data_IF_735146304371
#
_entry.id   IF_735146304371
#
_cell.length_a   1.000
_cell.length_b   1.000
_cell.length_c   1.000
_cell.angle_alpha   90.00
_cell.angle_beta   90.00
_cell.angle_gamma   90.00
#
_symmetry.space_group_name_H-M   'P 1'
#
loop_
_entity.id
_entity.type
_entity.pdbx_description
1 polymer ?
#
# COMPACT_ATOMS: atom_id res chain seq x y z
N UNK A 1 -3.59 -27.83 13.46
CA UNK A 1 -3.99 -26.87 14.60
C UNK A 1 -5.71 -26.87 15.16
N UNK A 2 -6.27 -26.68 14.00
CA UNK A 2 -8.15 -26.49 14.19
C UNK A 2 -8.63 -27.47 14.99
N UNK A 3 -8.25 -28.90 14.46
CA UNK A 3 -9.19 -30.35 14.86
C UNK A 3 -8.61 -30.17 16.55
N UNK A 4 -7.59 -29.86 17.12
CA UNK A 4 -7.00 -29.67 18.07
C UNK A 4 -8.07 -28.89 19.47
N UNK A 5 -8.21 -27.84 18.51
CA UNK A 5 -8.92 -26.41 19.72
C UNK A 5 -10.24 -27.26 19.65
N UNK A 6 -10.66 -27.25 18.25
CA UNK A 6 -12.49 -27.80 18.44
C UNK A 6 -12.37 -29.41 19.39
N UNK A 7 -11.62 -30.30 19.60
CA UNK A 7 -11.53 -31.44 20.40
C UNK A 7 -11.58 -30.73 21.94
N UNK A 8 -10.74 -29.92 22.56
CA UNK A 8 -10.42 -29.12 23.58
C UNK A 8 -11.91 -28.53 23.89
N UNK A 9 -12.71 -28.09 23.27
CA UNK A 9 -14.05 -27.13 23.10
C UNK A 9 -15.42 -28.22 23.42
N UNK A 10 -14.92 -28.90 22.64
CA UNK A 10 -15.99 -30.06 23.02
C UNK A 10 -15.73 -30.53 24.25
N UNK A 11 -14.61 -31.27 24.22
CA UNK A 11 -14.31 -31.83 25.89
C UNK A 11 -14.84 -30.82 27.11
N UNK A 12 -14.52 -29.58 27.10
CA UNK A 12 -15.33 -28.90 28.08
C UNK A 12 -16.48 -28.58 28.04
N UNK A 13 -17.07 -28.17 26.44
CA UNK A 13 -18.77 -28.24 26.75
C UNK A 13 -19.20 -29.71 27.64
N UNK A 14 -19.03 -30.53 27.18
CA UNK A 14 -18.95 -31.74 27.75
C UNK A 14 -18.71 -32.07 29.06
N UNK A 15 -18.10 -31.37 29.79
CA UNK A 15 -17.82 -31.39 31.76
C UNK A 15 -18.54 -30.50 31.75
N UNK A 16 -18.88 -29.30 31.52
CA UNK A 16 -19.66 -28.41 32.17
C UNK A 16 -20.75 -29.31 31.72
N UNK A 17 -22.02 -29.94 30.72
CA UNK A 17 -22.90 -29.97 30.44
C UNK A 17 -22.98 -31.39 31.70
N UNK A 18 -22.15 -32.23 31.71
CA UNK A 18 -21.98 -33.14 33.06
C UNK A 18 -21.79 -33.14 34.32
N UNK A 19 -21.69 -31.82 34.60
CA UNK A 19 -21.41 -30.80 35.77
C UNK A 19 -23.06 -30.00 36.49
N UNK A 20 -23.78 -29.65 35.32
CA UNK A 20 -24.84 -28.83 35.36
C UNK A 20 -25.97 -29.77 34.99
N UNK A 21 -26.26 -30.77 34.15
CA UNK A 21 -27.03 -31.55 34.14
C UNK A 21 -28.25 -32.46 34.80
N UNK A 22 -27.15 -33.22 35.58
CA UNK A 22 -27.32 -33.90 36.92
C UNK A 22 -28.34 -33.06 38.23
N UNK A 23 -27.59 -31.96 37.93
CA UNK A 23 -28.17 -30.83 38.88
C UNK A 23 -29.27 -30.48 38.37
N UNK A 24 -29.60 -30.14 37.06
CA UNK A 24 -31.16 -29.29 36.73
C UNK A 24 -31.93 -30.46 37.06
N UNK A 25 -31.59 -32.02 36.24
CA UNK A 25 -32.59 -33.19 36.48
C UNK A 25 -33.00 -33.09 38.25
N UNK A 26 -32.14 -33.09 39.02
CA UNK A 26 -32.49 -33.16 40.59
C UNK A 26 -33.14 -31.88 41.23
N UNK A 27 -32.72 -31.04 41.37
CA UNK A 27 -33.78 -30.18 41.59
C UNK A 27 -34.22 -28.84 40.60
N UNK A 28 -35.59 -29.71 40.11
CA UNK A 28 -36.88 -29.31 39.57
C UNK A 28 -37.57 -28.83 40.74
N UNK A 29 -37.67 -27.35 41.32
CA UNK A 29 -38.75 -27.14 42.16
C UNK A 29 -37.56 -26.17 43.45
N UNK A 30 -36.26 -26.45 43.45
CA UNK A 30 -35.51 -25.28 44.65
C UNK A 30 -34.18 -24.90 44.10
N UNK A 31 -33.85 -23.40 44.85
CA UNK A 31 -32.65 -22.51 44.00
C UNK A 31 -31.55 -23.64 44.21
N UNK A 32 -30.79 -23.34 42.90
CA UNK A 32 -29.75 -24.01 42.75
C UNK A 32 -28.81 -23.50 44.20
N UNK A 33 -28.16 -24.95 44.86
CA UNK A 33 -27.06 -24.67 45.97
C UNK A 33 -25.94 -24.15 45.08
N UNK A 34 -25.35 -22.46 46.21
CA UNK A 34 -24.16 -22.19 45.45
C UNK A 34 -22.88 -22.91 45.46
N UNK A 35 -22.34 -24.12 46.22
CA UNK A 35 -21.50 -24.71 46.17
C UNK A 35 -21.55 -25.65 44.63
N UNK A 36 -22.34 -25.86 44.04
CA UNK A 36 -22.48 -25.77 42.59
C UNK A 36 -21.68 -24.79 41.70
N UNK A 37 -22.33 -24.06 41.79
CA UNK A 37 -21.46 -22.83 41.12
C UNK A 37 -20.20 -22.58 41.50
N UNK A 38 -19.84 -22.55 42.68
CA UNK A 38 -18.72 -22.35 42.99
C UNK A 38 -17.77 -23.66 42.31
N UNK A 39 -18.45 -24.94 42.57
CA UNK A 39 -17.44 -26.01 41.80
C UNK A 39 -17.06 -25.63 40.79
N UNK A 40 -17.85 -25.42 39.94
CA UNK A 40 -18.15 -24.92 38.56
C UNK A 40 -17.07 -24.30 37.94
N UNK A 41 -17.34 -22.98 38.22
CA UNK A 41 -16.02 -21.66 38.88
C UNK A 41 -15.04 -22.17 38.87
N UNK A 42 -14.26 -23.05 39.79
CA UNK A 42 -12.63 -23.53 40.26
C UNK A 42 -12.73 -24.25 39.19
N UNK A 43 -13.16 -25.43 38.73
CA UNK A 43 -13.11 -26.03 37.62
C UNK A 43 -12.57 -25.93 36.52
N UNK A 44 -13.14 -25.36 36.10
CA UNK A 44 -13.20 -24.20 34.44
C UNK A 44 -11.69 -23.83 34.48
N UNK A 45 -11.46 -22.92 35.16
CA UNK A 45 -10.16 -22.39 35.00
C UNK A 45 -8.53 -23.48 35.42
N UNK A 46 -9.06 -24.09 36.29
CA UNK A 46 -8.23 -25.39 36.50
C UNK A 46 -7.90 -26.58 35.72
N UNK A 47 -9.20 -26.64 34.79
CA UNK A 47 -9.03 -27.33 33.40
C UNK A 47 -8.44 -26.98 32.11
N UNK A 48 -8.72 -25.16 32.20
CA UNK A 48 -8.23 -24.72 31.25
C UNK A 48 -6.72 -24.50 31.24
N UNK A 49 -6.04 -24.59 32.60
CA UNK A 49 -4.32 -24.49 32.98
C UNK A 49 -3.86 -25.34 32.54
N UNK A 50 -4.29 -27.01 32.88
CA UNK A 50 -4.01 -28.16 33.00
C UNK A 50 -3.99 -28.44 31.01
N UNK A 51 -4.86 -27.95 30.49
CA UNK A 51 -5.02 -28.27 29.11
C UNK A 51 -3.77 -27.46 28.39
N UNK A 52 -3.72 -26.18 28.66
CA UNK A 52 -2.59 -25.56 28.47
C UNK A 52 -1.39 -26.30 28.52
N UNK A 53 -1.18 -26.36 29.62
CA UNK A 53 0.10 -27.41 30.26
C UNK A 53 0.73 -28.44 29.60
N UNK A 54 -0.88 -29.11 28.98
CA UNK A 54 -0.22 -30.60 28.02
C UNK A 54 -0.32 -30.08 26.75
N UNK A 55 -0.92 -29.11 25.96
CA UNK A 55 -1.06 -28.76 24.90
C UNK A 55 -0.26 -27.95 24.62
N UNK A 56 0.38 -26.96 25.05
CA UNK A 56 1.52 -25.96 25.06
C UNK A 56 2.74 -26.68 24.93
N UNK A 57 3.39 -26.33 23.50
CA UNK A 57 4.53 -26.55 22.91
C UNK A 57 6.25 -26.26 23.65
N UNK A 58 5.42 -25.34 24.57
CA UNK A 58 6.32 -24.35 24.72
C UNK A 58 7.16 -25.02 26.56
N UNK A 59 8.47 -25.33 25.66
CA UNK A 59 9.34 -25.57 27.39
C UNK A 59 9.61 -24.54 28.10
N UNK A 60 9.07 -24.17 29.07
CA UNK A 60 9.37 -23.16 30.11
C UNK A 60 10.17 -23.61 31.09
N UNK A 61 11.14 -24.73 30.93
CA UNK A 61 11.94 -25.00 31.48
C UNK A 61 13.22 -24.46 31.05
N UNK A 62 13.06 -24.26 29.41
CA UNK A 62 14.51 -23.69 28.99
C UNK A 62 13.89 -21.98 28.63
N UNK A 63 12.84 -21.83 28.84
CA UNK A 63 12.69 -20.21 29.07
C UNK A 63 13.20 -19.57 30.54
N UNK A 64 14.00 -20.13 30.75
CA UNK A 64 15.24 -19.27 32.20
C UNK A 64 15.33 -17.71 31.40
N UNK A 65 14.42 -17.28 31.46
CA UNK A 65 14.59 -15.49 31.50
C UNK A 65 15.69 -15.91 32.95
N UNK A 66 16.24 -15.73 32.72
CA UNK A 66 17.19 -15.40 33.76
C UNK A 66 16.95 -14.12 33.73
N UNK A 67 15.81 -13.52 35.38
CA UNK A 67 15.80 -12.38 35.81
C UNK A 67 17.43 -11.64 36.01
N UNK A 68 17.41 -10.46 35.20
CA UNK A 68 18.86 -9.55 35.95
C UNK A 68 19.00 -9.60 36.98
N UNK A 69 20.24 -9.34 37.87
CA UNK A 69 20.57 -8.82 39.01
C UNK A 69 19.64 -8.18 39.99
N UNK A 70 18.80 -7.45 39.45
CA UNK A 70 17.33 -6.61 39.63
C UNK A 70 16.61 -6.80 39.48
N UNK A 71 16.04 -8.15 39.53
CA UNK A 71 14.35 -8.59 38.84
C UNK A 71 13.92 -7.84 37.73
N UNK A 72 14.74 -7.05 36.81
CA UNK A 72 14.48 -6.71 35.51
C UNK A 72 14.16 -7.81 34.33
N UNK A 73 13.09 -7.76 34.01
CA UNK A 73 13.46 -8.92 32.70
C UNK A 73 14.65 -8.20 31.21
N UNK A 74 15.42 -9.30 31.20
CA UNK A 74 16.56 -9.48 30.37
C UNK A 74 16.80 -8.17 28.97
N UNK A 75 17.43 -7.29 28.85
CA UNK A 75 17.51 -6.75 27.77
C UNK A 75 17.34 -7.26 26.33
N UNK A 76 16.97 -7.34 25.37
CA UNK A 76 17.02 -7.11 23.96
C UNK A 76 18.21 -7.93 23.60
N UNK A 77 19.33 -6.83 23.94
CA UNK A 77 20.79 -7.20 23.72
C UNK A 77 21.40 -8.33 24.29
N UNK A 78 20.99 -8.82 25.97
CA UNK A 78 21.69 -9.86 26.50
C UNK A 78 20.73 -11.62 26.18
N UNK A 79 19.64 -11.09 25.12
CA UNK A 79 18.80 -12.25 24.84
C UNK A 79 19.39 -12.47 23.20
N UNK A 80 20.11 -12.02 22.13
CA UNK A 80 20.74 -11.84 21.03
C UNK A 80 21.41 -13.15 20.70
N UNK A 81 22.34 -12.99 22.01
CA UNK A 81 23.47 -14.15 22.33
C UNK A 81 23.16 -15.95 22.45
N UNK A 82 22.38 -16.04 23.09
CA UNK A 82 21.52 -17.40 23.53
C UNK A 82 20.97 -17.37 22.71
N UNK A 83 20.11 -16.42 21.61
CA UNK A 83 19.47 -16.59 20.61
C UNK A 83 20.25 -17.63 19.13
N UNK A 84 21.18 -16.48 18.76
CA UNK A 84 22.33 -16.89 18.06
C UNK A 84 22.56 -18.51 17.81
N UNK A 85 23.04 -18.51 19.27
CA UNK A 85 23.37 -19.83 19.46
C UNK A 85 23.01 -20.88 19.23
N UNK A 86 21.65 -20.71 19.85
CA UNK A 86 20.61 -21.97 19.58
C UNK A 86 20.46 -22.34 17.96
N UNK A 87 20.19 -20.72 17.31
CA UNK A 87 20.10 -21.23 15.74
C UNK A 87 21.54 -21.34 14.87
N UNK A 88 22.84 -21.21 15.62
CA UNK A 88 23.43 -22.42 15.26
C UNK A 88 23.65 -23.60 15.62
N UNK A 89 23.13 -24.19 16.53
CA UNK A 89 22.99 -25.66 16.57
C UNK A 89 21.46 -26.26 16.11
N UNK A 90 21.00 -25.12 15.61
CA UNK A 90 19.16 -25.27 14.69
C UNK A 90 18.96 -24.37 13.52
N UNK A 91 19.77 -24.65 12.65
CA UNK A 91 19.35 -23.36 11.32
C UNK A 91 18.67 -23.64 10.81
N UNK A 92 17.56 -24.68 10.72
CA UNK A 92 16.45 -24.70 10.17
C UNK A 92 15.02 -24.11 10.80
N UNK A 93 15.58 -22.94 11.57
CA UNK A 93 14.33 -22.58 12.33
C UNK A 93 14.42 -21.14 11.49
N UNK A 94 13.30 -20.74 10.05
CA UNK A 94 12.53 -19.68 9.57
C UNK A 94 12.54 -18.70 11.14
N UNK A 95 11.28 -19.09 11.82
CA UNK A 95 10.80 -18.24 12.71
C UNK A 95 11.48 -17.77 13.62
N UNK A 96 12.69 -18.71 14.27
CA UNK A 96 13.84 -17.96 15.04
C UNK A 96 14.83 -17.44 14.63
N UNK A 97 14.94 -17.50 13.17
CA UNK A 97 15.66 -15.99 12.25
C UNK A 97 14.91 -14.92 12.16
N UNK A 98 13.89 -15.06 11.67
CA UNK A 98 13.06 -14.01 12.08
C UNK A 98 13.09 -13.16 13.31
N UNK A 99 12.55 -14.17 14.22
CA UNK A 99 12.92 -13.26 15.95
C UNK A 99 14.03 -12.53 15.56
N UNK A 100 15.49 -13.55 15.54
CA UNK A 100 16.97 -12.59 15.46
C UNK A 100 17.37 -11.75 15.01
N UNK A 101 16.62 -11.82 13.39
CA UNK A 101 16.30 -9.87 12.99
C UNK A 101 15.62 -9.14 13.30
N UNK A 102 14.72 -9.38 13.60
CA UNK A 102 13.83 -8.20 14.51
C UNK A 102 14.53 -7.79 15.71
N UNK A 103 15.52 -8.36 16.44
CA UNK A 103 16.50 -7.98 17.47
C UNK A 103 17.26 -7.31 17.22
N UNK A 104 18.18 -7.67 16.13
CA UNK A 104 19.06 -7.07 15.80
C UNK A 104 18.58 -5.76 15.14
N UNK A 105 17.07 -5.08 14.63
CA UNK A 105 16.70 -4.41 14.38
C UNK A 105 16.52 -3.45 15.49
N UNK A 106 15.97 -3.83 16.25
CA UNK A 106 15.85 -2.89 17.60
C UNK A 106 16.65 -2.57 18.11
N UNK A 107 17.67 -3.23 18.27
CA UNK A 107 19.03 -2.67 18.74
C UNK A 107 20.24 -1.78 17.72
N UNK A 108 19.57 -1.69 16.99
CA UNK A 108 20.32 -1.03 15.62
C UNK A 108 21.57 -1.49 14.74
N UNK A 109 21.17 -2.79 14.88
CA UNK A 109 22.36 -3.79 14.35
C UNK A 109 22.05 -4.05 13.09
N UNK A 110 21.87 -2.96 11.98
CA UNK A 110 21.34 -3.27 10.40
C UNK A 110 22.09 -4.38 9.76
N UNK A 111 22.95 -4.57 10.13
CA UNK A 111 23.74 -4.98 8.81
C UNK A 111 23.49 -6.71 9.02
N UNK A 112 23.61 -7.05 10.94
CA UNK A 112 22.86 -7.74 11.27
C UNK A 112 21.64 -8.71 11.48
N UNK A 113 21.01 -7.70 10.85
CA UNK A 113 19.81 -8.12 11.04
C UNK A 113 19.34 -8.36 9.36
N UNK A 114 19.63 -7.95 8.60
CA UNK A 114 19.39 -8.03 7.08
C UNK A 114 20.18 -9.29 6.84
N UNK A 115 21.09 -9.74 7.27
CA UNK A 115 21.99 -11.39 6.92
C UNK A 115 20.99 -11.99 8.03
N UNK A 116 20.08 -11.88 9.20
CA UNK A 116 19.17 -12.71 9.81
C UNK A 116 17.75 -12.98 8.93
N UNK A 117 17.74 -11.91 8.48
CA UNK A 117 16.41 -11.97 7.50
C UNK A 117 17.05 -12.65 5.71
N UNK A 118 17.99 -12.76 5.63
CA UNK A 118 18.90 -13.48 4.67
C UNK A 118 18.21 -14.79 4.57
N UNK A 119 19.32 -15.23 6.24
CA UNK A 119 18.49 -16.24 6.30
C UNK A 119 16.52 -17.13 6.57
N UNK A 120 16.23 -16.61 6.61
CA UNK A 120 14.35 -16.76 6.38
C UNK A 120 14.01 -16.91 4.92
N UNK A 121 15.15 -15.80 4.14
CA UNK A 121 14.46 -16.09 2.99
C UNK A 121 15.21 -17.14 2.18
N UNK A 122 16.33 -17.49 2.03
CA UNK A 122 16.93 -18.96 1.85
C UNK A 122 16.29 -20.31 2.72
N UNK A 123 15.33 -19.67 3.73
CA UNK A 123 14.92 -21.05 4.19
C UNK A 123 13.78 -21.58 3.41
N UNK A 124 12.74 -20.20 3.03
CA UNK A 124 11.43 -19.90 2.61
C UNK A 124 11.48 -20.20 0.97
N UNK A 125 12.54 -20.27 0.01
CA UNK A 125 12.89 -19.93 -0.90
C UNK A 125 12.19 -18.51 -1.76
N UNK A 126 12.66 -17.78 -0.77
CA UNK A 126 12.40 -15.72 -1.37
C UNK A 126 10.79 -15.59 -1.02
N UNK A 127 10.31 -16.15 -0.74
CA UNK A 127 8.73 -16.18 -0.79
C UNK A 127 7.99 -15.49 0.50
N UNK A 128 9.22 -15.08 1.85
CA UNK A 128 8.41 -14.70 2.79
C UNK A 128 8.22 -13.49 2.52
N UNK A 129 7.81 -12.41 2.78
CA UNK A 129 7.22 -11.50 2.06
C UNK A 129 8.00 -10.13 3.40
N UNK A 130 7.58 -10.88 4.44
CA UNK A 130 7.93 -10.38 5.84
C UNK A 130 9.36 -9.84 6.33
N UNK A 131 10.15 -11.26 6.03
CA UNK A 131 11.23 -11.36 6.27
C UNK A 131 11.73 -10.11 5.15
N UNK A 132 11.52 -10.40 3.71
CA UNK A 132 11.84 -9.14 2.60
C UNK A 132 11.83 -8.28 3.11
N UNK A 133 10.47 -7.41 3.73
CA UNK A 133 10.43 -6.28 3.78
C UNK A 133 11.19 -5.79 5.15
N UNK A 134 11.52 -6.99 6.01
CA UNK A 134 12.46 -6.56 7.53
C UNK A 134 13.76 -6.80 6.47
N UNK A 135 14.13 -7.32 5.56
CA UNK A 135 15.41 -6.95 5.10
C UNK A 135 15.87 -5.40 4.67
N UNK A 136 14.76 -5.33 3.97
CA UNK A 136 15.17 -3.51 3.12
C UNK A 136 14.53 -2.68 3.76
N UNK A 137 14.32 -2.85 4.82
CA UNK A 137 14.18 -1.97 5.99
C UNK A 137 15.35 -1.95 7.10
N UNK A 138 15.94 -2.92 7.17
CA UNK A 138 17.28 -3.10 7.66
C UNK A 138 18.16 -2.23 6.84
N UNK A 139 17.80 -2.54 5.65
CA UNK A 139 18.85 -1.87 4.39
C UNK A 139 19.17 -0.64 4.80
N UNK A 140 17.99 0.35 4.49
CA UNK A 140 17.47 1.19 4.56
C UNK A 140 18.13 2.34 5.86
N UNK A 141 17.56 1.87 7.04
CA UNK A 141 17.92 2.19 7.88
C UNK A 141 19.19 2.14 8.56
N UNK A 142 20.11 1.47 7.98
CA UNK A 142 21.57 0.77 8.04
C UNK A 142 22.23 2.57 6.83
N UNK A 143 21.68 2.08 6.04
CA UNK A 143 21.87 3.11 4.69
C UNK A 143 20.60 3.72 3.31
N UNK A 144 20.49 4.92 4.19
CA UNK A 144 19.11 5.71 3.50
C UNK A 144 19.07 5.86 1.79
N UNK A 145 20.44 5.64 1.22
CA UNK A 145 20.55 6.04 0.14
C UNK A 145 19.72 4.77 -0.54
N UNK A 146 20.12 2.83 -0.03
CA UNK A 146 19.68 2.12 -0.23
C UNK A 146 18.20 2.33 -1.24
N UNK A 147 17.20 2.79 -0.19
CA UNK A 147 16.02 3.12 -0.81
C UNK A 147 15.55 3.34 -2.10
N UNK A 148 16.89 3.92 -3.15
CA UNK A 148 17.18 4.15 -4.16
C UNK A 148 16.96 2.92 -4.90
N UNK A 149 17.99 1.88 -4.27
CA UNK A 149 18.33 1.07 -5.19
C UNK A 149 17.80 -0.25 -4.77
N UNK A 150 18.50 -1.39 -4.31
CA UNK A 150 18.02 -2.60 -4.17
C UNK A 150 17.06 -2.82 -3.22
N UNK A 151 17.07 -2.10 -1.77
CA UNK A 151 15.96 -1.99 -0.98
C UNK A 151 14.70 -1.42 -1.37
N UNK A 152 14.55 -0.30 -2.37
CA UNK A 152 13.72 -0.27 -2.46
C UNK A 152 13.19 -1.22 -3.66
N UNK A 153 13.32 -1.71 -4.47
CA UNK A 153 13.04 -3.18 -5.25
C UNK A 153 12.28 -4.43 -4.32
N UNK A 154 12.60 -4.24 -2.88
CA UNK A 154 12.46 -5.31 -2.67
C UNK A 154 10.71 -4.43 -1.30
N UNK A 155 10.71 -3.39 -1.34
CA UNK A 155 9.81 -2.95 -1.20
C UNK A 155 8.75 -2.62 -1.83
N UNK A 156 9.12 -2.93 -3.13
CA UNK A 156 8.10 -2.59 -4.45
C UNK A 156 7.56 -4.20 -4.53
N UNK A 157 8.53 -5.11 -4.77
CA UNK A 157 7.99 -6.76 -4.48
C UNK A 157 7.00 -6.96 -3.38
N UNK A 158 7.17 -6.89 -2.08
CA UNK A 158 5.91 -6.35 -0.91
C UNK A 158 4.97 -5.86 -1.64
N UNK A 159 5.11 -4.80 -1.59
CA UNK A 159 3.86 -3.70 -2.09
C UNK A 159 2.91 -5.05 -3.03
N UNK A 160 3.64 -5.44 -4.36
CA UNK A 160 3.12 -6.44 -5.51
C UNK A 160 1.89 -7.14 -4.17
N UNK A 161 2.90 -7.88 -3.69
CA UNK A 161 1.85 -9.33 -2.87
C UNK A 161 1.22 -8.50 -1.60
N UNK A 162 1.33 -7.57 -1.25
CA UNK A 162 0.49 -6.90 0.20
C UNK A 162 0.43 -5.35 -0.14
N UNK A 163 -0.42 -4.98 -1.29
CA UNK A 163 -0.91 -3.42 -1.52
C UNK A 163 -1.17 -2.96 -0.62
N UNK A 164 -1.39 -3.65 0.96
CA UNK A 164 -2.15 -2.45 2.48
C UNK A 164 -0.60 -2.97 3.15
N UNK A 165 0.57 -3.51 2.99
CA UNK A 165 1.32 -3.06 3.87
C UNK A 165 1.89 -2.44 4.31
N UNK A 166 1.78 -1.80 5.49
CA UNK A 166 1.86 -0.21 6.43
C UNK A 166 3.53 0.12 5.88
N UNK A 167 4.51 -0.90 6.21
CA UNK A 167 6.06 -0.06 6.22
C UNK A 167 5.92 -0.23 4.39
N UNK A 168 5.49 -1.30 4.03
CA UNK A 168 5.54 -1.08 2.43
C UNK A 168 5.05 0.09 1.39
N UNK A 169 3.87 0.45 2.28
CA UNK A 169 3.32 2.16 1.63
C UNK A 169 4.10 3.26 2.19
N UNK A 170 4.95 3.13 3.58
CA UNK A 170 5.49 4.17 4.44
C UNK A 170 6.87 4.77 3.72
N UNK A 171 7.64 3.38 3.34
CA UNK A 171 9.27 3.17 2.34
C UNK A 171 8.80 3.42 1.16
N UNK A 172 7.71 2.81 0.36
CA UNK A 172 7.23 2.65 -1.34
C UNK A 172 7.00 4.55 -1.15
N UNK A 173 6.35 5.13 -0.16
CA UNK A 173 6.30 6.48 -0.43
C UNK A 173 7.21 7.14 -0.37
N UNK A 174 7.88 7.25 0.32
CA UNK A 174 9.38 7.74 0.65
C UNK A 174 10.19 7.87 -0.55
N UNK A 175 10.46 6.29 -0.81
CA UNK A 175 10.97 6.54 -2.33
C UNK A 175 9.75 7.24 -3.61
N UNK A 176 8.86 7.14 -3.62
CA UNK A 176 8.48 7.65 -4.92
C UNK A 176 8.08 9.48 -4.56
N UNK A 177 8.43 9.94 -3.34
CA UNK A 177 8.89 11.39 -3.15
C UNK A 177 10.09 11.73 -3.60
N UNK A 178 10.71 10.95 -3.75
CA UNK A 178 12.34 10.80 -3.39
C UNK A 178 12.54 10.89 -5.12
N UNK A 179 12.14 10.08 -5.72
CA UNK A 179 12.14 10.04 -7.44
C UNK A 179 11.22 11.21 -8.25
N UNK A 180 10.38 12.17 -7.01
CA UNK A 180 9.77 13.19 -8.11
C UNK A 180 8.28 12.19 -8.20
N UNK A 181 7.95 11.20 -7.64
CA UNK A 181 6.74 10.49 -8.30
C UNK A 181 5.35 10.66 -7.07
N UNK A 182 5.49 12.12 -7.03
CA UNK A 182 4.72 12.97 -5.87
C UNK A 182 3.32 12.40 -5.45
N UNK A 183 2.63 12.33 -6.90
CA UNK A 183 1.53 11.51 -6.88
C UNK A 183 1.41 9.85 -6.04
N UNK A 184 2.14 9.42 -6.43
CA UNK A 184 2.04 8.01 -6.11
C UNK A 184 2.57 7.86 -4.41
N UNK A 185 3.32 9.00 -3.96
CA UNK A 185 3.83 9.01 -2.84
C UNK A 185 2.27 9.23 -1.89
N UNK A 186 1.46 9.82 -2.57
CA UNK A 186 0.38 10.86 -1.71
C UNK A 186 -0.32 9.48 -1.52
N UNK A 187 -0.96 9.09 -2.96
CA UNK A 187 -1.71 7.82 -2.86
C UNK A 187 -1.31 6.61 -1.36
N UNK A 188 0.10 6.24 -1.51
CA UNK A 188 0.64 5.08 -0.59
C UNK A 188 0.22 5.54 0.85
N UNK A 189 0.95 6.61 1.25
CA UNK A 189 0.42 7.36 2.26
C UNK A 189 -0.84 7.61 2.80
N UNK A 190 -1.64 7.53 1.78
CA UNK A 190 -3.59 7.87 1.89
C UNK A 190 -3.66 6.56 2.31
N UNK A 191 -3.19 5.68 1.45
CA UNK A 191 -3.67 4.55 1.76
C UNK A 191 -3.39 3.53 3.08
N UNK A 192 -1.88 4.08 3.68
CA UNK A 192 -1.94 3.84 4.79
C UNK A 192 -2.46 4.07 6.02
N UNK A 193 -2.61 5.49 5.84
CA UNK A 193 -4.16 6.20 6.33
C UNK A 193 -5.24 5.69 6.93
N UNK A 194 -5.65 4.85 5.80
CA UNK A 194 -6.79 4.09 6.20
C UNK A 194 -6.73 3.03 6.99
N UNK A 195 -5.49 2.51 7.09
CA UNK A 195 -5.39 1.25 8.12
C UNK A 195 -4.43 1.77 9.73
N UNK A 196 -5.10 0.90 10.22
CA UNK A 196 -4.37 0.58 11.80
C UNK A 196 -3.31 1.78 11.90
N UNK A 197 -2.83 2.86 12.33
CA UNK A 197 -1.59 3.54 12.31
C UNK A 197 -1.65 4.51 13.96
N UNK A 198 -1.03 3.95 15.01
CA UNK A 198 -0.65 4.83 15.87
C UNK A 198 -0.71 6.57 15.98
N UNK A 199 -1.36 7.37 16.64
CA UNK A 199 -1.10 9.10 16.52
C UNK A 199 -0.02 9.38 15.99
N UNK A 200 1.27 8.69 16.71
CA UNK A 200 2.08 9.57 15.97
C UNK A 200 3.08 9.10 15.04
N UNK A 201 2.61 8.20 14.20
CA UNK A 201 2.75 7.51 12.98
C UNK A 201 2.10 8.50 11.99
N UNK A 202 0.84 8.45 12.13
CA UNK A 202 0.23 9.54 11.65
C UNK A 202 0.01 10.94 11.52
N UNK A 203 0.69 11.77 12.86
CA UNK A 203 1.06 13.06 12.20
C UNK A 203 3.03 13.27 11.57
N UNK A 204 3.35 12.15 11.05
CA UNK A 204 4.38 12.33 10.23
C UNK A 204 3.79 11.64 8.84
N UNK A 205 2.88 11.07 9.01
CA UNK A 205 2.49 10.66 7.31
C UNK A 205 2.02 11.73 6.75
N UNK A 206 1.14 12.28 7.82
CA UNK A 206 0.13 13.99 7.52
C UNK A 206 1.32 14.99 7.19
N UNK A 207 2.15 15.07 8.15
CA UNK A 207 3.43 15.92 7.76
C UNK A 207 4.19 15.94 6.34
N UNK A 208 4.76 14.55 5.90
CA UNK A 208 4.86 14.27 4.74
C UNK A 208 3.66 14.70 3.76
N UNK A 209 2.73 14.23 3.46
CA UNK A 209 1.45 14.80 2.76
C UNK A 209 1.33 16.39 2.46
N UNK A 210 1.18 17.32 4.13
CA UNK A 210 1.27 18.51 3.88
C UNK A 210 2.73 19.18 2.92
N UNK A 211 3.65 18.77 3.59
CA UNK A 211 4.96 18.84 2.74
C UNK A 211 4.62 18.98 0.95
N UNK A 212 4.79 17.53 0.67
CA UNK A 212 4.26 17.45 -0.79
C UNK A 212 3.02 17.82 -1.36
N UNK A 213 1.74 18.52 -0.38
CA UNK A 213 1.16 19.40 -0.81
C UNK A 213 1.48 20.80 -1.29
N UNK A 214 2.49 21.38 -0.62
CA UNK A 214 2.86 22.90 -0.31
C UNK A 214 3.71 22.59 -1.57
N UNK A 215 4.50 21.20 -2.22
CA UNK A 215 5.39 21.25 -3.25
C UNK A 215 4.76 21.13 -4.57
N UNK A 216 3.35 20.56 -4.37
CA UNK A 216 2.57 20.47 -5.77
C UNK A 216 1.75 22.09 -5.68
N UNK A 217 1.49 22.65 -4.75
CA UNK A 217 1.55 24.09 -4.79
C UNK A 217 2.58 25.54 -5.40
N UNK A 218 3.32 24.92 -4.83
CA UNK A 218 4.91 26.30 -4.59
C UNK A 218 5.19 25.53 -5.99
N UNK A 219 5.51 24.38 -6.29
CA UNK A 219 5.35 23.70 -7.97
C UNK A 219 4.44 23.38 -8.51
N UNK A 220 3.34 24.60 -8.26
CA UNK A 220 2.08 25.01 -8.73
C UNK A 220 2.18 25.55 -10.41
N UNK A 221 3.21 25.25 -11.04
CA UNK A 221 3.58 25.35 -12.64
C UNK A 221 3.23 23.84 -12.65
N UNK A 222 3.61 22.44 -12.41
CA UNK A 222 3.55 21.67 -12.99
C UNK A 222 2.20 20.90 -12.66
N UNK A 223 1.35 20.84 -12.98
CA UNK A 223 0.11 19.66 -13.21
C UNK A 223 0.35 18.54 -13.08
N UNK A 224 0.06 17.84 -11.54
CA UNK A 224 -0.82 16.25 -11.57
C UNK A 224 -1.75 16.10 -10.80
N UNK A 225 -2.59 17.23 -12.10
CA UNK A 225 -3.98 15.97 -12.49
C UNK A 225 -3.16 15.81 -13.76
N UNK A 226 -3.29 14.12 -14.37
CA UNK A 226 -2.90 13.70 -15.13
C UNK A 226 -3.88 14.00 -16.45
N UNK A 227 -3.00 15.51 -16.34
CA UNK A 227 -3.94 16.62 -17.58
C UNK A 227 -3.31 17.33 -18.61
N UNK A 228 -3.75 17.19 -19.78
CA UNK A 228 -2.57 17.55 -20.98
C UNK A 228 -3.18 19.16 -21.11
N UNK A 229 -2.42 19.78 -20.66
CA UNK A 229 -2.27 21.37 -21.00
C UNK A 229 -2.19 21.60 -22.21
N UNK A 230 -3.09 22.29 -23.07
CA UNK A 230 -3.14 22.32 -24.42
C UNK A 230 -3.18 23.91 -24.93
N UNK A 231 -2.10 24.83 -25.82
CA UNK A 231 -2.38 26.32 -25.43
C UNK A 231 -2.24 26.23 -27.30
N UNK A 232 -3.48 25.97 -27.67
CA UNK A 232 -4.19 26.27 -28.96
C UNK A 232 -3.74 27.95 -29.47
N UNK A 233 -3.04 28.00 -30.80
CA UNK A 233 -3.17 29.06 -31.29
C UNK A 233 -4.08 28.84 -33.01
N UNK A 234 -4.12 30.39 -33.60
CA UNK A 234 -4.86 29.87 -35.04
C UNK A 234 -3.97 30.58 -35.48
N UNK A 235 -3.30 29.81 -36.73
CA UNK A 235 -2.60 30.03 -38.12
C UNK A 235 -3.30 31.27 -38.66
N UNK A 236 -2.63 32.40 -38.83
CA UNK A 236 -3.32 33.37 -39.81
C UNK A 236 -3.83 32.87 -41.09
N UNK A 237 -4.94 32.86 -41.66
CA UNK A 237 -5.48 34.45 -41.01
C UNK A 237 -6.40 34.28 -41.11
N UNK A 238 -6.46 34.81 -38.85
CA UNK A 238 -7.35 34.54 -38.13
C UNK A 238 -8.68 35.08 -38.24
N UNK A 239 -9.94 34.47 -38.34
CA UNK A 239 -11.22 34.60 -37.75
C UNK A 239 -11.65 33.28 -37.69
N UNK A 240 -12.14 32.40 -36.88
CA UNK A 240 -12.56 31.61 -36.55
C UNK A 240 -14.01 32.13 -37.09
N UNK A 241 -14.66 30.72 -37.48
CA UNK A 241 -16.24 30.70 -38.22
C UNK A 241 -16.79 30.96 -37.29
N UNK A 242 -17.88 31.91 -37.43
CA UNK A 242 -18.92 32.26 -36.90
C UNK A 242 -19.97 30.74 -36.71
N UNK A 243 -20.29 30.72 -35.31
CA UNK A 243 -20.53 29.53 -34.73
C UNK A 243 -19.71 28.28 -34.37
N UNK A 244 -18.50 28.38 -34.87
CA UNK A 244 -17.10 27.19 -34.88
C UNK A 244 -17.48 26.74 -33.82
N UNK A 245 -17.17 25.27 -33.64
CA UNK A 245 -16.97 24.58 -32.52
C UNK A 245 -15.43 23.63 -32.58
N UNK A 246 -15.01 23.89 -32.16
CA UNK A 246 -13.84 23.31 -31.31
C UNK A 246 -13.67 21.48 -30.49
N UNK A 247 -13.07 20.78 -31.25
CA UNK A 247 -12.94 19.13 -30.57
C UNK A 247 -11.78 19.20 -30.38
N UNK A 248 -11.24 18.56 -29.63
CA UNK A 248 -10.22 17.88 -29.23
C UNK A 248 -10.67 16.26 -28.60
N UNK A 249 -9.62 15.56 -29.01
CA UNK A 249 -8.98 14.33 -29.12
C UNK A 249 -8.19 13.67 -28.72
N UNK A 250 -7.82 12.56 -28.10
CA UNK A 250 -6.68 12.17 -27.82
C UNK A 250 -6.84 10.37 -27.88
N UNK A 251 -5.97 10.02 -28.59
CA UNK A 251 -5.47 8.94 -28.86
C UNK A 251 -4.70 7.92 -28.40
N UNK A 252 -4.24 6.99 -27.96
CA UNK A 252 -2.91 5.57 -27.92
C UNK A 252 -2.82 5.65 -29.42
N UNK A 253 -1.56 5.56 -29.79
CA UNK A 253 -0.55 5.92 -31.16
C UNK A 253 -1.02 4.00 -31.50
N UNK A 254 -0.82 4.26 -32.90
CA UNK A 254 -1.33 2.45 -33.07
C UNK A 254 -2.87 2.12 -32.76
N UNK A 255 -4.18 2.41 -32.14
CA UNK A 255 -5.19 1.91 -31.83
C UNK A 255 -6.00 2.48 -32.79
N UNK A 256 -6.71 1.32 -33.26
CA UNK A 256 -7.98 1.68 -34.26
C UNK A 256 -9.10 1.75 -33.00
N UNK A 257 -10.04 2.52 -32.85
CA UNK A 257 -11.50 2.66 -32.57
C UNK A 257 -11.63 3.92 -31.74
N UNK A 258 -12.70 4.53 -30.87
CA UNK A 258 -13.31 5.68 -30.42
C UNK A 258 -11.79 6.23 -29.53
N UNK A 259 -11.45 7.93 -29.26
CA UNK A 259 -10.79 8.34 -28.59
C UNK A 259 -10.87 7.84 -26.98
N UNK A 260 -9.59 7.73 -26.49
CA UNK A 260 -9.49 7.51 -25.04
C UNK A 260 -10.01 8.95 -24.45
N UNK A 261 -9.93 9.81 -24.94
CA UNK A 261 -10.83 10.78 -24.00
C UNK A 261 -11.26 12.35 -25.19
N UNK A 262 -11.60 12.66 -25.37
CA UNK A 262 -12.86 14.20 -26.14
C UNK A 262 -13.42 15.06 -24.92
N UNK A 263 -12.89 16.41 -25.95
CA UNK A 263 -13.66 17.57 -25.39
C UNK A 263 -14.18 18.34 -26.61
N UNK A 264 -15.50 19.07 -26.17
CA UNK A 264 -15.81 19.79 -26.87
C UNK A 264 -15.58 21.47 -26.62
N UNK A 265 -15.32 22.34 -26.76
CA UNK A 265 -14.95 23.63 -27.06
C UNK A 265 -16.14 24.98 -27.69
N UNK A 266 -17.37 25.02 -27.33
CA UNK A 266 -18.71 25.96 -28.23
C UNK A 266 -17.86 27.42 -28.04
N UNK A 267 -17.67 28.20 -29.11
CA UNK A 267 -17.04 29.61 -29.18
C UNK A 267 -15.66 29.83 -28.99
N UNK A 268 -15.18 29.01 -29.18
CA UNK A 268 -13.77 29.21 -28.99
C UNK A 268 -13.08 30.28 -29.63
N UNK A 269 -12.04 31.27 -28.44
CA UNK A 269 -11.72 32.48 -28.67
C UNK A 269 -10.46 32.45 -28.55
N UNK A 270 -9.87 32.47 -29.99
CA UNK A 270 -8.05 32.11 -29.73
C UNK A 270 -7.25 33.11 -28.96
N UNK A 271 -6.05 33.52 -28.57
CA UNK A 271 -5.29 32.28 -28.32
C UNK A 271 -6.15 31.24 -26.72
N UNK A 272 -6.46 30.34 -26.85
CA UNK A 272 -6.99 29.01 -26.16
C UNK A 272 -6.51 28.63 -25.28
N UNK A 273 -6.34 28.19 -24.12
CA UNK A 273 -5.78 27.18 -23.33
C UNK A 273 -7.15 26.61 -22.87
N UNK A 274 -6.70 25.09 -23.17
CA UNK A 274 -7.45 24.09 -22.50
C UNK A 274 -6.91 22.97 -21.90
N UNK A 275 -7.40 22.40 -21.19
CA UNK A 275 -7.10 21.17 -20.40
C UNK A 275 -7.91 20.01 -20.35
N UNK A 276 -7.19 18.79 -20.78
CA UNK A 276 -8.14 17.75 -20.87
C UNK A 276 -7.59 17.01 -20.40
N UNK A 277 -8.35 16.28 -19.07
CA UNK A 277 -8.48 15.55 -18.14
C UNK A 277 -8.84 14.10 -18.01
N UNK A 278 -8.65 13.22 -16.98
CA UNK A 278 -9.60 11.96 -16.89
C UNK A 278 -10.95 12.22 -17.12
N UNK A 279 -11.16 13.24 -16.20
CA UNK A 279 -12.82 13.10 -16.02
C UNK A 279 -13.23 13.43 -17.83
N UNK A 280 -12.13 13.94 -18.80
CA UNK A 280 -12.50 13.47 -20.03
C UNK A 280 -12.64 12.47 -20.90
N UNK A 281 -12.30 11.58 -20.47
CA UNK A 281 -12.01 10.00 -20.47
C UNK A 281 -13.67 9.92 -21.50
N UNK A 282 -13.41 9.06 -22.33
CA UNK A 282 -14.85 8.43 -23.21
C UNK A 282 -15.18 6.72 -22.74
N UNK A 283 -14.03 6.09 -22.36
CA UNK A 283 -13.83 4.87 -22.01
C UNK A 283 -13.86 4.38 -20.29
N UNK A 284 -14.53 3.68 -20.02
CA UNK A 284 -14.92 2.76 -18.54
C UNK A 284 -13.92 2.16 -18.57
N UNK A 285 -12.75 3.07 -17.75
CA UNK A 285 -11.64 2.46 -16.93
C UNK A 285 -10.48 2.80 -17.83
N UNK A 286 -10.30 3.95 -18.70
CA UNK A 286 -9.38 3.84 -19.46
C UNK A 286 -9.03 5.71 -19.08
N UNK A 287 -7.15 6.05 -18.94
CA UNK A 287 -7.35 7.09 -18.00
C UNK A 287 -5.91 7.92 -18.69
N UNK A 288 -6.56 9.41 -18.94
CA UNK A 288 -5.44 9.66 -19.64
C UNK A 288 -3.89 10.02 -18.80
N UNK A 289 -3.71 9.64 -17.19
CA UNK A 289 -2.62 9.70 -16.01
C UNK A 289 -2.00 8.55 -16.50
N UNK A 290 -2.38 7.42 -16.93
CA UNK A 290 -2.03 5.85 -17.08
C UNK A 290 -1.15 5.86 -18.35
N UNK A 291 -1.40 6.91 -19.26
CA UNK A 291 -0.40 6.74 -20.78
C UNK A 291 0.22 7.75 -20.70
N UNK A 292 1.54 7.06 -21.18
CA UNK A 292 2.90 7.73 -21.51
C UNK A 292 2.92 8.57 -22.47
N UNK A 293 1.98 8.13 -23.54
CA UNK A 293 2.20 8.71 -24.56
C UNK A 293 0.41 8.52 -25.11
N UNK A 294 0.55 10.06 -26.20
CA UNK A 294 -0.97 10.15 -26.76
C UNK A 294 -1.06 10.92 -27.78
N UNK A 295 -1.85 10.71 -28.55
CA UNK A 295 -1.71 11.72 -30.02
C UNK A 295 -3.33 12.36 -29.64
N UNK A 296 -2.82 13.38 -29.56
CA UNK A 296 -3.61 14.54 -29.49
C UNK A 296 -3.79 14.98 -30.78
N UNK A 297 -5.33 15.78 -30.79
CA UNK A 297 -5.58 16.20 -32.56
C UNK A 297 -6.98 16.95 -31.86
N UNK A 298 -6.54 18.53 -32.48
CA UNK A 298 -7.28 19.74 -32.26
C UNK A 298 -8.01 20.03 -32.97
N UNK A 299 -9.22 19.88 -33.70
CA UNK A 299 -9.99 20.62 -34.65
C UNK A 299 -10.95 21.52 -34.31
N UNK A 300 -10.38 22.59 -35.01
CA UNK A 300 -12.13 24.01 -35.06
C UNK A 300 -13.27 22.94 -36.30
N UNK A 301 -14.21 22.99 -35.96
CA UNK A 301 -15.18 22.87 -37.23
C UNK A 301 -15.73 23.85 -37.27
N UNK A 302 -15.73 24.25 -38.73
CA UNK A 302 -16.86 25.60 -38.94
C UNK A 302 -18.41 25.36 -38.94
N UNK A 303 -18.89 23.54 -39.41
CA UNK A 303 -20.22 23.22 -39.50
C UNK A 303 -20.51 22.65 -38.49
N UNK A 304 -19.91 22.55 -36.99
CA UNK A 304 -20.10 22.22 -35.80
C UNK A 304 -20.35 20.51 -36.14
N UNK A 305 -20.00 19.92 -37.01
CA UNK A 305 -19.96 18.24 -36.99
C UNK A 305 -18.08 17.82 -36.84
N UNK A 306 -18.33 16.60 -36.18
CA UNK A 306 -17.73 15.94 -35.69
C UNK A 306 -16.33 15.67 -36.99
N UNK A 307 -16.89 15.11 -37.92
CA UNK A 307 -16.54 14.93 -39.27
C UNK A 307 -15.90 15.80 -40.07
N UNK A 308 -14.50 15.48 -40.38
CA UNK A 308 -14.36 16.58 -41.11
C UNK A 308 -14.46 17.23 -42.20
N UNK A 309 -14.74 18.49 -42.59
CA UNK A 309 -15.19 18.98 -43.22
C UNK A 309 -14.51 19.90 -44.01
N UNK A 310 -14.90 20.81 -45.35
CA UNK A 310 -14.12 21.75 -45.72
C UNK A 310 -14.27 22.65 -44.57
N UNK A 311 -13.38 23.45 -44.89
CA UNK A 311 -13.17 24.89 -44.39
C UNK A 311 -12.39 24.67 -42.67
N UNK A 312 -12.74 23.49 -42.04
CA UNK A 312 -11.97 23.37 -40.79
C UNK A 312 -10.94 23.73 -40.15
N UNK A 313 -10.45 24.01 -39.25
CA UNK A 313 -8.72 24.10 -39.08
C UNK A 313 -8.18 23.34 -37.96
N UNK A 314 -6.95 22.22 -38.42
CA UNK A 314 -6.48 21.19 -37.48
C UNK A 314 -5.55 21.00 -37.16
N UNK A 315 -4.85 20.48 -36.01
CA UNK A 315 -3.54 20.74 -35.75
C UNK A 315 -3.55 18.99 -35.24
N UNK A 316 -2.45 18.28 -35.10
CA UNK A 316 -1.96 17.33 -34.19
C UNK A 316 -0.56 16.96 -33.90
N UNK A 317 -0.61 16.69 -32.62
CA UNK A 317 1.14 16.49 -31.72
C UNK A 317 1.04 15.01 -31.09
N UNK A 318 2.46 14.80 -30.68
CA UNK A 318 2.63 14.00 -29.66
C UNK A 318 2.50 14.31 -28.69
N UNK A 319 1.61 13.75 -27.72
CA UNK A 319 2.09 14.67 -26.21
C UNK A 319 3.03 13.04 -25.58
N UNK A 320 4.02 13.16 -24.55
CA UNK A 320 4.23 12.16 -23.29
C UNK A 320 4.23 13.09 -22.04
N UNK A 321 4.14 11.82 -20.94
CA UNK A 321 3.89 12.01 -19.75
C UNK A 321 5.05 12.76 -19.17
N UNK A 322 4.57 13.86 -18.43
CA UNK A 322 5.37 14.71 -17.78
C UNK A 322 5.94 16.14 -18.75
N UNK A 323 5.18 15.81 -20.15
CA UNK A 323 5.22 16.79 -20.92
C UNK A 323 4.33 18.27 -20.72
N UNK A 324 5.50 19.24 -20.77
CA UNK A 324 4.50 20.62 -20.45
C UNK A 324 3.77 21.20 -21.35
N UNK A 325 2.91 22.36 -21.72
CA UNK A 325 1.67 22.75 -21.90
C UNK A 325 2.16 22.39 -23.99
N UNK A 326 1.29 21.79 -24.30
CA UNK A 326 1.38 21.51 -25.91
C UNK A 326 0.69 22.53 -26.56
N UNK A 327 1.94 23.07 -27.19
CA UNK A 327 1.44 24.01 -28.03
C UNK A 327 0.96 23.79 -29.77
N UNK A 328 -0.41 24.06 -30.18
CA UNK A 328 -0.82 23.41 -31.17
C UNK A 328 -1.10 24.41 -32.22
N UNK A 329 -0.92 24.71 -33.38
CA UNK A 329 -1.37 25.87 -34.02
C UNK A 329 -2.56 25.44 -35.04
N UNK A 330 -3.34 26.21 -35.22
CA UNK A 330 -4.60 25.15 -36.33
C UNK A 330 -4.36 25.84 -37.51
N UNK A 331 -3.75 24.98 -38.58
CA UNK A 331 -3.72 25.17 -39.77
C UNK A 331 -5.24 25.21 -41.02
N UNK A 332 -5.75 25.75 -41.66
CA UNK A 332 -6.60 26.05 -42.21
C UNK A 332 -6.97 24.59 -43.19
N UNK A 333 -7.99 23.56 -43.31
CA UNK A 333 -7.95 22.68 -44.16
C UNK A 333 -8.54 23.15 -45.21
N UNK A 334 -8.03 22.75 -46.48
CA UNK A 334 -8.62 23.56 -47.20
C UNK A 334 -9.72 22.67 -47.97
#
# INVERSE_FOLDING_TARGET
MLAGFVAICVVLALAALACVAPQLWRDRGKPASTAALTASCLLIPVLAVLIYLQSSNYEWAHAGLEMGEDGSPPRVEELIGPLRARLEASPDDPRGWMLLGASYAQVERYSDAAQAFDRVLDLTGGRDMDALMGKAEALILGNPQRLLEDAGEMVEQVLLADPANPKGLWYGGLRASATGQDIIAVQRWRMMLEGPVTPEVRAIVEGELDRLGARVESGGAVSAEGSVELRLTLGLPATPPPGAVLFIDARIPGQAGPPLAAKRVDGARFPLEVRLSDADAMLPGARISDQSELAITARLSASGQITRGAGDYEAQAAWQAGQGALELDLIHQP
#
